data_IF_544140040974
#
_entry.id   IF_544140040974
#
_cell.length_a   1.000
_cell.length_b   1.000
_cell.length_c   1.000
_cell.angle_alpha   90.00
_cell.angle_beta   90.00
_cell.angle_gamma   90.00
#
_symmetry.space_group_name_H-M   'P 1'
#
loop_
_entity.id
_entity.type
_entity.pdbx_description
1 polymer ?
#
# COMPACT_ATOMS: atom_id res chain seq x y z
N UNK A 1 -75.80 -47.23 6.61
CA UNK A 1 -74.24 -47.59 5.26
C UNK A 1 -73.41 -46.87 6.30
N UNK A 2 -72.61 -47.50 7.04
CA UNK A 2 -71.90 -46.83 8.03
C UNK A 2 -69.91 -47.38 7.55
N UNK A 3 -68.80 -46.20 7.60
CA UNK A 3 -67.59 -46.29 7.74
C UNK A 3 -67.41 -46.15 5.95
N UNK A 4 -65.83 -45.73 5.83
CA UNK A 4 -64.74 -45.63 5.87
C UNK A 4 -63.71 -45.13 5.40
N UNK A 5 -63.18 -43.80 5.84
CA UNK A 5 -61.46 -43.55 5.54
C UNK A 5 -61.23 -42.92 3.93
N UNK A 6 -61.06 -41.91 3.58
CA UNK A 6 -59.43 -41.76 4.07
C UNK A 6 -58.82 -40.24 4.23
N UNK A 7 -58.73 -39.82 5.52
CA UNK A 7 -57.61 -38.96 5.98
C UNK A 7 -56.35 -39.05 5.07
N UNK A 8 -56.15 -38.31 4.95
CA UNK A 8 -54.65 -38.00 4.36
C UNK A 8 -54.21 -37.70 3.12
N UNK A 9 -54.27 -36.35 2.36
CA UNK A 9 -53.06 -35.89 1.54
C UNK A 9 -52.96 -33.82 1.38
N UNK A 10 -53.18 -33.45 2.90
CA UNK A 10 -52.84 -32.08 3.09
C UNK A 10 -51.56 -32.32 3.15
N UNK A 11 -50.73 -33.14 3.24
CA UNK A 11 -49.11 -33.06 3.52
C UNK A 11 -48.46 -32.89 2.48
N UNK A 12 -48.92 -32.30 1.42
CA UNK A 12 -47.43 -32.00 0.89
C UNK A 12 -47.54 -30.60 -0.20
N UNK A 13 -48.07 -29.54 -0.25
CA UNK A 13 -47.94 -28.46 -0.76
C UNK A 13 -47.86 -27.36 0.53
N UNK A 14 -48.16 -27.81 1.34
CA UNK A 14 -47.29 -26.69 2.71
C UNK A 14 -45.75 -26.55 2.45
N UNK A 15 -45.07 -27.45 1.42
CA UNK A 15 -43.47 -27.48 0.80
C UNK A 15 -43.27 -26.27 0.15
N UNK A 16 -43.92 -26.44 -0.60
CA UNK A 16 -44.27 -25.64 -2.10
C UNK A 16 -44.08 -24.15 -1.97
N UNK A 17 -45.98 -23.96 -0.78
CA UNK A 17 -46.24 -22.34 -0.49
C UNK A 17 -44.99 -21.81 0.50
N UNK A 18 -44.51 -22.36 1.32
CA UNK A 18 -43.71 -21.77 2.68
C UNK A 18 -42.59 -21.72 1.49
N UNK A 19 -41.76 -23.00 1.11
CA UNK A 19 -40.71 -22.61 0.20
C UNK A 19 -40.98 -21.75 -0.73
N UNK A 20 -41.99 -21.61 -1.19
CA UNK A 20 -42.09 -20.28 -2.59
C UNK A 20 -41.96 -18.63 -1.86
N UNK A 21 -42.46 -18.77 -0.83
CA UNK A 21 -42.97 -17.45 -0.01
C UNK A 21 -41.36 -16.93 0.99
N UNK A 22 -40.76 -18.31 1.45
CA UNK A 22 -39.34 -18.08 1.73
C UNK A 22 -38.55 -17.80 0.82
N UNK A 23 -38.15 -18.50 -0.46
CA UNK A 23 -37.42 -18.23 -1.68
C UNK A 23 -38.02 -16.70 -2.29
N UNK A 24 -39.10 -16.30 -1.72
CA UNK A 24 -39.87 -15.09 -2.68
C UNK A 24 -39.41 -14.15 -1.63
N UNK A 25 -39.19 -13.96 -0.57
CA UNK A 25 -38.88 -13.28 0.58
C UNK A 25 -37.25 -13.34 0.44
N UNK A 26 -36.67 -14.09 0.37
CA UNK A 26 -34.82 -14.38 0.26
C UNK A 26 -34.64 -13.52 -0.81
N UNK A 27 -34.81 -14.03 -2.09
CA UNK A 27 -34.77 -13.71 -3.85
C UNK A 27 -35.36 -12.11 -3.52
N UNK A 28 -35.80 -11.29 -3.03
CA UNK A 28 -36.42 -10.01 -2.74
C UNK A 28 -35.47 -9.45 -1.99
N UNK A 29 -35.25 -9.22 -0.70
CA UNK A 29 -34.10 -9.55 0.25
C UNK A 29 -32.68 -9.18 -0.82
N UNK A 30 -32.33 -10.67 -1.40
CA UNK A 30 -30.75 -10.85 -2.31
C UNK A 30 -31.21 -9.52 -3.41
N UNK A 31 -32.33 -9.72 -3.97
CA UNK A 31 -32.28 -8.39 -5.11
C UNK A 31 -32.04 -7.00 -4.60
N UNK A 32 -32.72 -6.78 -3.51
CA UNK A 32 -32.69 -5.36 -2.96
C UNK A 32 -31.35 -5.44 -1.91
N UNK A 33 -30.89 -6.45 -1.33
CA UNK A 33 -29.34 -6.43 -0.77
C UNK A 33 -28.66 -5.97 -2.21
N UNK A 34 -28.49 -6.63 -3.33
CA UNK A 34 -28.02 -5.92 -4.66
C UNK A 34 -27.85 -4.76 -5.14
N UNK A 35 -29.23 -4.41 -5.20
CA UNK A 35 -29.25 -2.99 -5.79
C UNK A 35 -28.79 -1.89 -4.78
N UNK A 36 -29.13 -2.28 -3.38
CA UNK A 36 -28.63 -1.16 -2.30
C UNK A 36 -26.99 -0.93 -2.22
N UNK A 37 -26.46 -2.35 -2.65
CA UNK A 37 -25.47 -2.53 -2.46
C UNK A 37 -24.47 -1.74 -4.19
N UNK A 38 -25.32 -1.77 -5.24
CA UNK A 38 -24.86 -0.85 -6.66
C UNK A 38 -25.36 0.56 -6.17
N UNK A 39 -26.33 0.93 -5.62
CA UNK A 39 -26.29 1.85 -5.08
C UNK A 39 -25.43 2.67 -4.33
N UNK A 40 -24.89 2.08 -3.15
CA UNK A 40 -23.89 2.56 -2.35
C UNK A 40 -22.48 2.65 -3.06
N UNK A 41 -22.14 1.59 -3.71
CA UNK A 41 -21.51 1.56 -4.89
C UNK A 41 -21.09 2.91 -5.75
N UNK A 42 -22.23 3.07 -6.48
CA UNK A 42 -22.55 4.44 -7.30
C UNK A 42 -22.28 5.83 -6.51
N UNK A 43 -22.58 5.80 -4.88
CA UNK A 43 -22.95 7.15 -4.21
C UNK A 43 -21.46 7.06 -3.88
N UNK A 44 -20.24 6.16 -3.48
CA UNK A 44 -19.13 5.99 -3.97
C UNK A 44 -17.97 6.83 -4.64
N UNK A 45 -19.04 6.05 -5.66
CA UNK A 45 -18.23 6.42 -7.17
C UNK A 45 -18.58 8.41 -7.06
N UNK A 46 -19.28 8.62 -6.71
CA UNK A 46 -19.89 9.83 -6.97
C UNK A 46 -19.47 10.58 -6.00
N UNK A 47 -18.64 10.42 -4.74
CA UNK A 47 -18.00 11.14 -3.68
C UNK A 47 -16.75 11.43 -4.16
N UNK A 48 -15.90 10.10 -4.76
CA UNK A 48 -15.00 10.26 -5.15
C UNK A 48 -14.57 11.18 -6.38
N UNK A 49 -15.56 11.07 -7.53
CA UNK A 49 -16.08 12.49 -8.39
C UNK A 49 -15.67 13.74 -7.94
N UNK A 50 -16.45 13.92 -7.18
CA UNK A 50 -16.80 15.56 -6.45
C UNK A 50 -15.49 15.63 -5.74
N UNK A 51 -15.13 14.95 -5.19
CA UNK A 51 -13.74 15.22 -4.26
C UNK A 51 -12.79 15.13 -4.96
N UNK A 52 -12.49 14.50 -5.97
CA UNK A 52 -11.49 14.81 -7.26
C UNK A 52 -11.94 16.09 -8.15
N UNK A 53 -13.09 16.68 -8.31
CA UNK A 53 -13.51 18.23 -9.33
C UNK A 53 -13.31 18.65 -8.34
N UNK A 54 -13.33 19.10 -6.71
CA UNK A 54 -13.00 20.55 -5.78
C UNK A 54 -11.53 20.29 -5.81
N UNK A 55 -11.12 19.49 -5.39
CA UNK A 55 -9.53 19.26 -5.84
C UNK A 55 -9.07 20.20 -7.14
N UNK A 56 -9.68 19.81 -8.27
CA UNK A 56 -9.22 20.04 -9.54
C UNK A 56 -9.57 21.62 -9.67
N UNK A 57 -10.51 21.89 -8.97
CA UNK A 57 -11.04 23.17 -9.45
C UNK A 57 -10.19 24.05 -8.44
N UNK A 58 -9.87 23.82 -7.18
CA UNK A 58 -9.00 24.20 -6.26
C UNK A 58 -7.38 24.32 -7.17
N UNK A 59 -6.80 23.81 -7.50
CA UNK A 59 -5.40 23.14 -8.40
C UNK A 59 -5.39 24.72 -9.56
N UNK A 60 -7.32 24.65 -10.03
CA UNK A 60 -7.11 25.98 -11.00
C UNK A 60 -6.70 26.96 -10.43
N UNK A 61 -7.51 27.61 -9.82
CA UNK A 61 -7.48 28.55 -9.35
C UNK A 61 -6.27 29.06 -8.47
N UNK A 62 -5.04 27.71 -7.60
CA UNK A 62 -3.62 27.67 -7.85
C UNK A 62 -3.17 28.25 -8.22
N UNK A 63 -2.96 27.39 -9.75
CA UNK A 63 -2.75 27.64 -11.04
C UNK A 63 -2.69 28.74 -11.69
N UNK A 64 -3.74 29.37 -11.44
CA UNK A 64 -4.29 30.86 -11.91
C UNK A 64 -3.85 31.91 -11.52
N UNK A 65 -3.03 32.10 -10.00
CA UNK A 65 -1.96 32.92 -8.92
C UNK A 65 -0.68 32.93 -9.23
N UNK A 66 -0.45 34.21 -10.35
CA UNK A 66 1.10 33.90 -10.14
C UNK A 66 1.83 34.11 -8.80
N UNK A 67 1.72 34.91 -7.54
CA UNK A 67 1.98 34.95 -5.96
C UNK A 67 1.84 33.56 -5.19
N UNK A 68 0.85 32.66 -5.89
CA UNK A 68 0.71 31.17 -5.37
C UNK A 68 2.19 30.59 -5.86
N UNK A 69 1.66 30.58 -7.17
CA UNK A 69 2.86 29.79 -8.17
C UNK A 69 4.22 30.28 -7.54
N UNK A 70 4.90 31.52 -7.28
CA UNK A 70 5.95 32.06 -6.91
C UNK A 70 6.10 31.23 -5.63
N UNK A 71 5.50 31.60 -4.70
CA UNK A 71 5.64 30.69 -3.13
C UNK A 71 5.58 29.21 -3.34
N UNK A 72 4.91 28.55 -4.30
CA UNK A 72 5.46 27.10 -4.42
C UNK A 72 6.38 26.97 -4.66
N UNK A 73 6.77 27.79 -5.84
CA UNK A 73 8.79 27.41 -6.68
C UNK A 73 9.36 27.82 -5.50
N UNK A 74 9.40 28.94 -4.47
CA UNK A 74 10.78 29.47 -3.27
C UNK A 74 10.48 28.09 -2.65
N UNK A 75 9.22 27.73 -2.12
CA UNK A 75 9.08 26.60 -1.50
C UNK A 75 10.00 25.00 -1.57
N UNK A 76 9.48 24.89 -3.08
CA UNK A 76 10.53 23.89 -3.44
C UNK A 76 11.98 24.11 -3.56
N UNK A 77 12.41 25.31 -4.15
CA UNK A 77 13.87 25.69 -4.41
C UNK A 77 15.05 25.82 -2.81
N UNK A 78 13.55 26.04 -1.55
CA UNK A 78 14.32 25.97 -0.26
C UNK A 78 14.69 24.34 -0.24
N UNK A 79 13.16 23.31 -0.08
CA UNK A 79 13.67 21.90 0.09
C UNK A 79 14.36 21.37 -0.76
N UNK A 80 14.90 22.19 -1.89
CA UNK A 80 15.84 21.23 -3.05
C UNK A 80 17.23 21.90 -2.33
N UNK A 81 17.57 22.95 -1.60
CA UNK A 81 18.72 23.44 -1.01
C UNK A 81 19.19 22.57 0.61
N UNK A 82 17.99 22.46 1.21
CA UNK A 82 17.89 22.07 2.62
C UNK A 82 18.15 19.85 2.37
N UNK A 83 18.08 20.18 0.95
CA UNK A 83 18.32 17.98 0.57
C UNK A 83 19.41 18.32 0.59
N UNK A 84 20.19 19.48 -0.34
CA UNK A 84 21.86 18.94 -0.97
C UNK A 84 22.68 20.05 -0.18
N UNK A 85 22.32 20.94 0.23
CA UNK A 85 23.37 22.27 0.83
C UNK A 85 23.81 22.09 2.86
N UNK A 86 22.55 21.59 3.24
CA UNK A 86 22.59 21.14 4.74
C UNK A 86 22.99 19.76 5.00
N UNK A 87 23.33 19.55 6.02
CA UNK A 87 24.31 18.32 6.21
C UNK A 87 22.92 17.43 7.23
N UNK A 88 22.74 18.47 8.33
CA UNK A 88 22.01 18.16 9.54
C UNK A 88 20.78 17.88 9.73
N UNK A 89 19.83 18.89 8.54
CA UNK A 89 18.93 18.69 8.86
C UNK A 89 18.18 18.02 7.19
N UNK A 90 19.26 17.86 6.52
CA UNK A 90 19.21 17.20 5.36
C UNK A 90 18.72 14.83 5.51
N UNK A 91 17.93 14.30 4.93
CA UNK A 91 17.56 13.14 5.07
C UNK A 91 18.19 12.70 4.10
N UNK A 92 18.06 13.22 3.13
CA UNK A 92 19.56 12.73 1.58
C UNK A 92 20.73 12.76 2.22
N UNK A 93 20.91 13.59 2.81
CA UNK A 93 22.47 13.58 3.44
C UNK A 93 22.58 12.35 4.74
N UNK A 94 21.88 12.09 5.90
CA UNK A 94 21.78 11.43 6.33
C UNK A 94 21.29 9.66 5.74
N UNK A 95 20.73 9.50 5.23
CA UNK A 95 20.61 8.33 4.20
C UNK A 95 21.80 7.93 3.75
N UNK A 96 22.98 9.12 3.13
CA UNK A 96 24.17 8.31 2.88
C UNK A 96 25.07 8.38 4.24
N UNK A 97 25.09 9.17 5.06
CA UNK A 97 26.19 8.74 5.94
C UNK A 97 25.84 7.49 6.61
N UNK A 98 24.46 7.31 6.76
CA UNK A 98 23.98 5.72 7.41
C UNK A 98 24.37 4.42 6.68
N UNK A 99 24.51 4.51 5.41
CA UNK A 99 24.55 3.46 4.34
C UNK A 99 26.70 3.31 4.49
N UNK A 100 27.06 4.56 4.61
CA UNK A 100 28.62 4.40 4.73
C UNK A 100 28.67 3.90 6.42
N UNK A 101 28.67 4.57 6.98
CA UNK A 101 28.91 4.02 8.55
C UNK A 101 28.09 2.37 9.06
N UNK A 102 27.06 2.17 8.23
CA UNK A 102 27.05 0.61 8.11
C UNK A 102 27.74 -0.02 7.49
N UNK A 103 27.99 0.10 6.26
CA UNK A 103 29.22 -0.60 5.92
C UNK A 103 30.44 -0.65 6.81
N UNK A 104 30.84 0.64 7.07
CA UNK A 104 32.32 0.68 7.44
C UNK A 104 32.15 -0.16 9.06
N UNK A 105 31.05 -0.30 9.72
CA UNK A 105 30.55 -0.99 10.60
C UNK A 105 30.78 -2.31 10.68
N UNK A 106 30.05 -3.00 9.19
CA UNK A 106 29.95 -4.14 9.09
C UNK A 106 31.45 -4.54 9.10
N UNK A 107 32.25 -3.99 8.09
CA UNK A 107 33.73 -4.69 8.15
C UNK A 107 34.29 -4.45 9.40
N UNK A 108 34.44 -3.44 10.42
CA UNK A 108 34.71 -3.74 11.47
C UNK A 108 34.41 -4.30 12.25
N UNK A 109 33.55 -4.94 12.45
CA UNK A 109 32.58 -6.50 13.45
C UNK A 109 33.19 -7.75 12.49
N UNK A 110 33.17 -7.78 11.25
CA UNK A 110 33.74 -8.92 10.63
C UNK A 110 34.93 -9.12 10.52
N UNK A 111 35.60 -7.92 10.36
CA UNK A 111 36.66 -8.24 9.37
C UNK A 111 38.03 -8.99 10.30
N UNK A 112 38.04 -9.38 11.44
CA UNK A 112 39.34 -9.92 12.03
C UNK A 112 38.80 -11.51 12.29
N UNK A 113 37.23 -12.27 11.92
CA UNK A 113 37.42 -13.27 11.03
C UNK A 113 37.11 -13.43 10.10
N UNK A 114 37.55 -12.58 8.77
CA UNK A 114 37.70 -13.16 7.77
C UNK A 114 39.19 -14.08 7.40
N UNK A 115 38.92 -15.49 8.02
CA UNK A 115 40.19 -16.21 7.39
C UNK A 115 40.35 -16.54 6.15
N UNK A 116 41.64 -16.10 5.33
CA UNK A 116 42.04 -16.18 4.24
C UNK A 116 42.40 -15.27 3.79
N UNK A 117 43.12 -14.47 4.03
CA UNK A 117 43.08 -13.51 3.28
C UNK A 117 44.64 -13.35 3.18
N UNK A 118 45.56 -13.23 1.55
CA UNK A 118 47.05 -13.94 1.52
C UNK A 118 47.02 -14.05 0.08
N UNK A 119 48.36 -14.49 -0.62
CA UNK A 119 48.36 -14.51 -1.98
C UNK A 119 48.14 -16.31 -2.54
N UNK A 120 47.97 -17.09 -1.53
CA UNK A 120 47.75 -18.32 -1.74
C UNK A 120 48.71 -19.04 -1.76
N UNK A 121 49.48 -19.99 -2.84
CA UNK A 121 50.26 -21.12 -2.38
C UNK A 121 51.77 -20.21 -2.91
N UNK A 122 51.57 -19.52 -3.96
CA UNK A 122 52.42 -18.84 -4.76
C UNK A 122 52.61 -16.99 -4.07
N UNK A 123 53.77 -16.68 -3.74
CA UNK A 123 53.83 -15.52 -2.71
C UNK A 123 54.18 -14.23 -3.56
N UNK A 124 54.31 -14.55 -4.83
CA UNK A 124 54.18 -13.55 -6.08
C UNK A 124 53.18 -13.19 -6.40
N UNK A 125 52.11 -14.19 -6.30
CA UNK A 125 50.62 -13.48 -7.18
C UNK A 125 49.63 -12.85 -5.89
N UNK A 126 48.46 -12.86 -6.47
CA UNK A 126 47.41 -12.07 -6.00
C UNK A 126 47.61 -10.85 -4.84
N UNK A 127 48.65 -9.83 -5.44
CA UNK A 127 49.27 -8.79 -4.38
C UNK A 127 50.23 -9.03 -3.56
N UNK A 128 50.59 -10.33 -3.43
CA UNK A 128 51.45 -10.56 -2.08
C UNK A 128 51.09 -10.90 -1.12
N UNK A 129 52.24 -11.00 0.06
CA UNK A 129 51.88 -10.41 1.77
C UNK A 129 52.17 -9.01 1.72
N UNK A 130 51.14 -8.61 2.13
CA UNK A 130 50.44 -7.13 2.61
C UNK A 130 50.67 -7.14 3.96
N UNK A 131 50.99 -5.87 4.62
CA UNK A 131 50.37 -5.78 6.26
C UNK A 131 49.84 -4.05 5.89
N UNK A 132 48.45 -3.69 6.08
CA UNK A 132 47.52 -2.91 5.56
C UNK A 132 47.21 -2.70 7.24
N UNK A 133 47.90 -1.39 8.19
CA UNK A 133 47.46 -0.07 9.26
C UNK A 133 46.44 0.37 8.92
N UNK A 134 45.74 0.86 10.04
CA UNK A 134 44.01 1.23 10.04
C UNK A 134 43.22 1.26 9.45
N UNK A 135 42.71 -0.38 8.94
CA UNK A 135 41.90 -1.22 8.00
C UNK A 135 40.57 -1.03 9.00
#
# INVERSE_FOLDING_TARGET
SLSLSFLLHAEDDGFYMSAGYQIGEASQVVKNTKGIQQLSENYEKLNNFLTKYSTLNNLIQLSSSPSTINEVRDNLGSSGRNLLDVKTNSPAYQAVLLALNAAVGLWQVTSYAFTACGPGHNQNENGGIQTFNNV
#
